data_IF_742974188286
#
_entry.id   IF_742974188286
#
_cell.length_a   1.000
_cell.length_b   1.000
_cell.length_c   1.000
_cell.angle_alpha   90.00
_cell.angle_beta   90.00
_cell.angle_gamma   90.00
#
_symmetry.space_group_name_H-M   'P 1'
#
loop_
_entity.id
_entity.type
_entity.pdbx_description
1 polymer ?
#
# COMPACT_ATOMS: atom_id res chain seq x y z
N UNK A 1 11.67 -7.54 5.50
CA UNK A 1 12.16 -7.99 5.31
C UNK A 1 13.02 -8.30 4.30
N UNK A 2 12.66 -8.53 2.87
CA UNK A 2 13.43 -8.36 1.66
C UNK A 2 12.02 -8.03 0.85
N UNK A 3 12.41 -7.13 -0.09
CA UNK A 3 11.83 -6.05 -1.13
C UNK A 3 12.35 -6.61 -2.38
N UNK A 4 11.59 -6.29 -3.54
CA UNK A 4 12.20 -6.52 -4.86
C UNK A 4 11.50 -5.56 -5.63
N UNK A 5 12.28 -4.55 -6.13
CA UNK A 5 11.30 -3.74 -7.40
C UNK A 5 12.14 -3.55 -8.44
N UNK A 6 11.05 -3.95 -9.27
CA UNK A 6 11.03 -4.33 -11.11
C UNK A 6 11.56 -3.05 -11.12
N UNK A 7 12.43 -3.01 -11.98
CA UNK A 7 13.38 -1.86 -13.01
C UNK A 7 13.32 -2.16 -14.48
N UNK A 8 13.45 -1.39 -14.84
CA UNK A 8 14.05 -2.07 -16.66
C UNK A 8 15.49 -1.09 -16.54
N UNK A 9 16.66 -1.72 -16.46
CA UNK A 9 18.01 -1.30 -16.80
C UNK A 9 18.37 -1.44 -17.92
N UNK A 10 18.71 -0.01 -19.11
CA UNK A 10 18.62 -0.55 -20.31
C UNK A 10 18.39 -1.66 -21.45
N UNK A 11 16.84 -2.00 -21.30
CA UNK A 11 16.17 -3.03 -21.77
C UNK A 11 16.32 -4.48 -20.77
N UNK A 12 16.70 -4.23 -20.24
CA UNK A 12 17.20 -5.63 -19.42
C UNK A 12 15.90 -5.22 -17.70
N UNK A 13 15.05 -6.52 -17.68
CA UNK A 13 14.07 -6.39 -16.77
C UNK A 13 15.09 -6.72 -15.77
N UNK A 14 14.90 -6.23 -14.27
CA UNK A 14 15.84 -6.76 -12.94
C UNK A 14 14.89 -6.02 -12.23
N UNK A 15 15.39 -6.48 -10.79
CA UNK A 15 15.01 -5.76 -9.42
C UNK A 15 16.35 -5.90 -9.23
N UNK A 16 15.80 -4.15 -8.01
CA UNK A 16 16.47 -3.77 -7.00
C UNK A 16 16.24 -4.36 -5.85
N UNK A 17 16.88 -4.87 -4.82
CA UNK A 17 16.51 -5.56 -3.95
C UNK A 17 16.71 -4.75 -2.65
N UNK A 18 16.02 -4.79 -1.72
CA UNK A 18 16.11 -4.26 -0.72
C UNK A 18 15.74 -4.95 1.02
N UNK A 19 16.79 -5.19 1.60
CA UNK A 19 16.85 -5.97 2.31
C UNK A 19 16.67 -5.28 4.37
N UNK A 20 16.23 -6.01 4.98
CA UNK A 20 16.16 -5.70 6.68
C UNK A 20 15.11 -4.57 7.08
N UNK A 21 14.60 -4.16 5.76
CA UNK A 21 13.41 -3.53 6.46
C UNK A 21 11.95 -3.86 6.72
N UNK A 22 10.94 -3.36 7.85
CA UNK A 22 9.80 -3.72 8.58
C UNK A 22 8.86 -2.95 8.95
N UNK A 23 7.47 -2.85 8.76
CA UNK A 23 6.46 -1.95 9.30
C UNK A 23 6.02 -2.52 11.22
N UNK A 24 5.36 -1.97 11.39
CA UNK A 24 4.82 -2.79 13.10
C UNK A 24 5.16 -1.34 13.70
N UNK A 25 5.25 -2.30 15.28
CA UNK A 25 5.73 -1.46 15.88
C UNK A 25 7.20 -0.39 15.92
N UNK A 26 8.17 -1.24 15.65
CA UNK A 26 9.33 -0.53 15.33
C UNK A 26 9.78 -0.39 13.88
N UNK A 27 9.11 0.49 12.94
CA UNK A 27 9.21 0.22 11.73
C UNK A 27 10.64 0.94 11.31
N UNK A 28 11.59 0.33 10.07
CA UNK A 28 12.51 0.58 9.47
C UNK A 28 12.20 0.56 7.95
N UNK A 29 13.11 1.65 7.28
CA UNK A 29 13.18 1.24 6.23
C UNK A 29 14.40 -0.04 5.45
N UNK A 30 13.79 -0.23 4.97
CA UNK A 30 15.37 -1.81 4.11
C UNK A 30 16.42 -0.42 3.58
N UNK A 31 17.67 -1.12 3.56
CA UNK A 31 18.83 -0.83 2.81
C UNK A 31 18.98 -1.54 1.08
N UNK A 32 19.21 -0.75 0.46
CA UNK A 32 19.44 -1.20 -0.40
C UNK A 32 20.83 -2.04 -1.04
N UNK A 33 20.47 -3.33 -1.54
CA UNK A 33 21.43 -4.07 -1.94
C UNK A 33 22.10 -3.00 -3.74
N UNK A 34 23.72 -2.84 -3.43
CA UNK A 34 24.72 -2.17 -4.64
C UNK A 34 24.04 -2.78 -6.00
N UNK A 35 23.99 -4.69 -6.00
CA UNK A 35 23.62 -5.36 -7.00
C UNK A 35 22.12 -5.85 -7.24
N UNK A 36 21.81 -5.88 -9.00
CA UNK A 36 20.95 -6.54 -9.01
C UNK A 36 20.68 -7.53 -9.23
N UNK A 37 19.34 -7.82 -8.81
CA UNK A 37 18.93 -9.49 -8.92
C UNK A 37 18.02 -9.87 -10.40
N UNK A 38 18.70 -11.01 -11.15
CA UNK A 38 17.93 -11.58 -12.17
C UNK A 38 16.33 -12.08 -11.48
N UNK A 39 15.27 -11.64 -12.52
CA UNK A 39 14.53 -12.78 -12.60
C UNK A 39 13.80 -14.11 -11.95
N UNK A 40 15.11 -14.42 -12.64
CA UNK A 40 15.41 -16.30 -12.55
C UNK A 40 16.04 -16.35 -11.26
N UNK A 41 16.37 -15.34 -10.68
CA UNK A 41 17.27 -15.76 -9.16
C UNK A 41 16.61 -15.43 -8.06
N UNK A 42 15.29 -14.87 -7.99
CA UNK A 42 14.56 -14.50 -6.98
C UNK A 42 14.70 -15.57 -5.67
N UNK A 43 14.41 -16.77 -5.80
CA UNK A 43 14.10 -17.67 -5.07
C UNK A 43 15.86 -17.81 -4.03
N UNK A 44 16.70 -17.91 -5.04
CA UNK A 44 18.32 -17.44 -3.96
C UNK A 44 18.08 -16.42 -3.14
N UNK A 45 18.11 -15.24 -3.50
CA UNK A 45 17.69 -14.38 -2.61
C UNK A 45 16.82 -14.60 -1.13
N UNK A 46 15.69 -15.34 -2.07
CA UNK A 46 14.63 -15.87 -0.40
C UNK A 46 15.32 -16.82 0.74
N UNK A 47 16.35 -17.88 -0.26
CA UNK A 47 16.69 -18.97 0.57
C UNK A 47 17.74 -18.18 1.37
N UNK A 48 18.61 -17.31 0.73
CA UNK A 48 19.87 -16.63 1.51
C UNK A 48 19.35 -15.78 2.72
N UNK A 49 17.92 -15.13 2.42
CA UNK A 49 17.19 -14.22 3.80
C UNK A 49 16.91 -15.17 4.87
N UNK A 50 16.14 -16.38 4.60
CA UNK A 50 16.23 -17.57 5.26
C UNK A 50 17.25 -18.20 6.57
N UNK A 51 17.71 -18.63 5.51
CA UNK A 51 19.47 -18.61 6.14
C UNK A 51 19.94 -17.96 7.32
N UNK A 52 19.94 -16.65 6.60
CA UNK A 52 20.76 -15.16 7.40
C UNK A 52 19.46 -15.19 8.47
N UNK A 53 18.22 -15.34 8.38
CA UNK A 53 17.31 -15.06 9.56
C UNK A 53 17.59 -16.42 10.46
N UNK A 54 17.81 -17.68 10.16
CA UNK A 54 18.38 -19.11 10.76
C UNK A 54 19.73 -18.53 11.96
N UNK A 55 20.52 -18.12 10.84
CA UNK A 55 22.14 -18.13 11.59
C UNK A 55 22.30 -17.18 12.47
N UNK A 56 21.19 -16.02 12.35
CA UNK A 56 21.52 -14.40 13.45
C UNK A 56 20.00 -13.88 14.02
N UNK A 57 18.92 -15.13 13.82
CA UNK A 57 17.51 -14.37 14.15
C UNK A 57 17.76 -14.63 16.05
N UNK A 58 17.32 -13.81 17.12
CA UNK A 58 16.26 -13.63 18.11
C UNK A 58 15.76 -14.57 18.60
N UNK A 59 15.97 -15.93 18.72
CA UNK A 59 15.23 -16.61 18.87
C UNK A 59 14.69 -16.48 20.63
N UNK A 60 15.53 -16.01 21.58
CA UNK A 60 14.88 -15.80 22.81
C UNK A 60 14.36 -14.40 23.39
N UNK A 61 14.59 -13.60 22.14
CA UNK A 61 13.02 -12.46 22.86
C UNK A 61 12.78 -12.41 20.91
N UNK A 62 11.18 -13.15 21.62
CA UNK A 62 10.25 -12.91 20.50
C UNK A 62 9.70 -11.27 19.59
N UNK A 63 10.04 -10.63 20.64
CA UNK A 63 9.63 -8.65 20.31
C UNK A 63 10.80 -8.16 19.45
N UNK A 64 12.13 -9.22 19.40
CA UNK A 64 13.26 -8.67 18.53
C UNK A 64 13.54 -9.78 17.17
N UNK A 65 12.37 -10.93 17.53
CA UNK A 65 12.61 -11.90 16.19
C UNK A 65 12.16 -11.49 14.61
N UNK A 66 12.60 -10.40 14.22
CA UNK A 66 12.40 -9.82 12.88
C UNK A 66 13.76 -9.35 12.58
N UNK A 67 14.18 -9.66 10.85
CA UNK A 67 15.46 -9.05 10.30
C UNK A 67 15.59 -8.25 10.60
N UNK A 68 14.48 -6.92 10.95
CA UNK A 68 15.27 -5.18 10.60
C UNK A 68 15.85 -5.27 12.16
N UNK A 69 15.51 -6.03 13.18
CA UNK A 69 16.75 -5.87 14.18
C UNK A 69 18.22 -6.37 13.75
N UNK A 70 18.31 -7.91 13.25
CA UNK A 70 19.68 -8.24 12.77
C UNK A 70 20.44 -6.85 12.55
N UNK A 71 19.87 -6.32 11.20
CA UNK A 71 19.84 -5.15 10.87
C UNK A 71 21.24 -3.89 11.62
N UNK A 72 19.69 -3.48 12.80
CA UNK A 72 20.16 -2.48 13.93
C UNK A 72 21.02 -3.17 14.70
N UNK A 73 21.30 -4.04 14.87
CA UNK A 73 22.48 -5.19 15.67
C UNK A 73 23.68 -4.69 15.21
N UNK A 74 23.58 -5.13 13.62
CA UNK A 74 25.06 -5.37 12.76
C UNK A 74 25.52 -4.08 12.63
N UNK A 75 24.46 -3.26 12.22
CA UNK A 75 24.90 -1.79 10.97
C UNK A 75 24.97 -2.71 9.60
N UNK A 76 24.32 -1.39 8.59
CA UNK A 76 24.10 -2.02 7.30
C UNK A 76 25.42 -2.53 6.25
N UNK A 77 26.72 -2.33 6.49
CA UNK A 77 27.59 -3.00 5.99
C UNK A 77 27.87 -4.57 6.51
N UNK A 78 27.79 -4.56 7.55
CA UNK A 78 27.91 -5.89 8.23
C UNK A 78 26.88 -6.92 7.90
N UNK A 79 25.42 -5.96 7.54
CA UNK A 79 24.42 -6.89 7.19
C UNK A 79 24.65 -7.43 5.65
N UNK A 80 24.51 -6.31 5.09
CA UNK A 80 24.79 -6.78 3.46
C UNK A 80 26.05 -7.70 3.50
N UNK A 81 27.31 -7.59 4.25
CA UNK A 81 28.35 -8.69 3.79
C UNK A 81 27.66 -10.24 4.54
N UNK A 82 26.60 -10.51 5.49
CA UNK A 82 26.61 -11.46 5.88
C UNK A 82 25.05 -12.10 5.15
N UNK A 83 24.34 -11.34 4.59
CA UNK A 83 23.58 -11.56 3.46
C UNK A 83 24.32 -12.19 1.95
N UNK A 84 25.22 -11.72 1.56
CA UNK A 84 26.04 -11.87 0.43
C UNK A 84 26.93 -13.05 0.64
N UNK A 85 27.18 -13.36 1.64
CA UNK A 85 27.89 -14.51 2.19
C UNK A 85 26.94 -16.01 2.16
N UNK A 86 25.74 -15.53 2.60
CA UNK A 86 24.44 -16.77 2.37
C UNK A 86 23.95 -16.65 0.66
N UNK A 87 23.91 -15.46 0.09
CA UNK A 87 23.45 -15.75 -1.33
C UNK A 87 24.63 -16.28 -2.11
N UNK A 88 25.56 -15.97 -2.09
CA UNK A 88 26.95 -16.94 -2.54
C UNK A 88 26.94 -18.35 -2.48
N UNK A 89 26.75 -18.61 -1.28
CA UNK A 89 26.31 -20.05 -0.49
C UNK A 89 25.27 -20.68 -1.34
N UNK A 90 23.89 -20.19 -1.75
CA UNK A 90 22.91 -20.78 -2.30
C UNK A 90 23.44 -20.72 -3.44
N UNK A 91 23.44 -19.74 -4.25
CA UNK A 91 23.60 -19.73 -5.74
C UNK A 91 24.38 -21.26 -6.06
N UNK A 92 25.44 -21.18 -4.94
CA UNK A 92 26.75 -22.11 -5.55
C UNK A 92 25.85 -24.25 -5.57
N UNK A 93 24.91 -24.00 -4.86
CA UNK A 93 24.02 -24.75 -5.10
C UNK A 93 22.91 -25.37 -6.27
N UNK A 94 23.06 -24.18 -6.97
CA UNK A 94 22.22 -24.31 -7.98
C UNK A 94 20.99 -24.78 -8.47
N UNK A 95 20.25 -24.54 -7.07
CA UNK A 95 18.87 -25.70 -7.13
C UNK A 95 17.90 -24.92 -6.92
N UNK A 96 17.67 -23.08 -7.43
CA UNK A 96 16.39 -22.68 -7.20
C UNK A 96 16.79 -21.90 -8.54
N UNK A 97 17.12 -21.79 -9.29
CA UNK A 97 16.87 -20.85 -10.23
C UNK A 97 16.01 -21.40 -11.39
N UNK A 98 15.16 -20.12 -11.59
CA UNK A 98 13.57 -20.22 -12.15
C UNK A 98 13.55 -20.17 -13.17
N UNK A 99 13.11 -20.74 -14.40
CA UNK A 99 12.73 -20.33 -15.63
C UNK A 99 11.31 -19.71 -16.46
N UNK A 100 11.96 -18.41 -15.74
CA UNK A 100 10.75 -17.68 -16.42
C UNK A 100 10.40 -17.30 -17.80
N UNK A 101 9.43 -17.82 -18.39
CA UNK A 101 9.27 -17.06 -20.02
C UNK A 101 8.12 -15.77 -20.15
N UNK A 102 8.72 -14.95 -20.93
CA UNK A 102 8.04 -13.90 -20.76
C UNK A 102 6.72 -14.37 -21.68
N UNK A 103 5.70 -14.06 -21.17
CA UNK A 103 4.52 -14.06 -21.80
C UNK A 103 4.15 -12.87 -22.79
N UNK A 104 3.90 -13.04 -23.76
CA UNK A 104 3.15 -11.93 -24.99
C UNK A 104 1.59 -11.91 -24.76
N UNK A 105 0.95 -10.75 -24.24
CA UNK A 105 -0.12 -10.36 -25.31
C UNK A 105 -0.35 -10.37 -26.77
N UNK A 106 -0.91 -11.34 -27.14
CA UNK A 106 -1.55 -10.88 -28.93
C UNK A 106 -2.41 -10.36 -28.95
N UNK A 107 -3.40 -10.03 -27.89
CA UNK A 107 -4.93 -9.28 -28.03
C UNK A 107 -4.45 -8.10 -29.44
N UNK A 108 -5.57 -7.94 -30.11
CA UNK A 108 -5.92 -6.70 -30.41
C UNK A 108 -6.47 -5.43 -29.72
N UNK A 109 -5.54 -4.06 -29.79
CA UNK A 109 -6.16 -3.13 -28.96
C UNK A 109 -7.50 -2.40 -29.52
N UNK A 110 -7.92 -1.68 -28.99
CA UNK A 110 -8.76 -0.79 -29.50
C UNK A 110 -8.96 -0.01 -28.26
N UNK A 111 -8.66 1.25 -28.82
CA UNK A 111 -8.84 2.14 -28.30
C UNK A 111 -10.24 2.84 -27.17
N UNK A 112 -10.37 3.91 -26.55
CA UNK A 112 -11.31 4.21 -25.56
C UNK A 112 -10.35 5.91 -25.33
N UNK A 113 -12.23 6.41 -25.20
CA UNK A 113 -11.86 8.26 -25.14
C UNK A 113 -12.06 7.96 -23.41
N UNK A 114 -12.95 7.23 -22.66
CA UNK A 114 -13.32 7.07 -21.48
C UNK A 114 -12.44 7.50 -20.22
N UNK A 115 -12.60 8.71 -19.34
CA UNK A 115 -11.49 8.92 -18.47
C UNK A 115 -12.30 8.46 -17.33
N UNK A 116 -11.42 7.97 -16.73
CA UNK A 116 -11.81 6.86 -15.22
C UNK A 116 -10.82 6.69 -14.63
N UNK A 117 -10.53 7.25 -13.35
CA UNK A 117 -9.05 7.16 -12.29
C UNK A 117 -9.20 5.60 -11.98
N UNK A 118 -9.79 5.03 -12.37
CA UNK A 118 -10.12 3.42 -12.51
C UNK A 118 -9.20 2.68 -13.94
N UNK A 119 -9.28 3.75 -14.64
CA UNK A 119 -8.99 3.21 -16.16
C UNK A 119 -7.51 3.35 -16.93
N UNK A 120 -6.45 2.01 -16.71
CA UNK A 120 -5.31 2.82 -16.15
C UNK A 120 -4.48 1.94 -17.97
N UNK A 121 -3.94 3.11 -18.58
CA UNK A 121 -3.24 2.35 -20.25
C UNK A 121 -2.52 1.83 -20.20
N UNK A 122 -1.90 0.54 -20.67
CA UNK A 122 -0.69 -0.61 -20.59
C UNK A 122 -0.03 -0.04 -22.12
N UNK A 123 1.23 -0.77 -22.11
CA UNK A 123 1.86 -0.30 -22.59
C UNK A 123 2.00 -0.51 -24.00
N UNK A 124 0.64 -1.80 -24.40
CA UNK A 124 0.34 -2.01 -25.48
C UNK A 124 -0.71 -1.46 -25.98
N UNK A 125 -0.59 -1.24 -26.85
CA UNK A 125 -1.81 -0.06 -27.45
C UNK A 125 -2.85 -0.61 -27.93
N UNK A 126 -3.91 0.15 -27.16
CA UNK A 126 -5.42 0.36 -27.18
C UNK A 126 -5.49 -0.88 -26.10
N UNK A 127 -4.54 -1.55 -25.52
CA UNK A 127 -5.27 -2.38 -24.09
C UNK A 127 -4.93 -1.56 -22.85
N UNK A 128 -5.79 -2.03 -21.94
CA UNK A 128 -6.14 -1.24 -20.75
C UNK A 128 -6.16 -2.20 -19.53
N UNK A 129 -6.03 -1.54 -18.55
CA UNK A 129 -6.32 -2.06 -17.24
C UNK A 129 -7.53 -1.80 -16.91
N UNK A 130 -8.14 -2.04 -15.71
CA UNK A 130 -9.48 -1.54 -14.75
C UNK A 130 -8.90 -2.16 -13.24
N UNK A 131 -8.92 -1.40 -12.94
CA UNK A 131 -8.25 -0.75 -11.44
C UNK A 131 -9.87 -1.71 -10.33
N UNK A 132 -9.85 -2.24 -9.75
CA UNK A 132 -11.94 -2.80 -9.02
C UNK A 132 -10.68 -2.77 -7.90
N UNK A 133 -11.44 -1.46 -7.04
CA UNK A 133 -10.83 -1.44 -5.57
C UNK A 133 -12.32 -1.02 -4.91
N UNK A 134 -13.13 -2.39 -4.19
CA UNK A 134 -13.81 -2.30 -3.15
C UNK A 134 -13.51 -1.60 -2.18
N UNK A 135 -14.64 -0.53 -1.40
CA UNK A 135 -14.44 0.27 -0.58
C UNK A 135 -13.66 -0.60 0.56
N UNK A 136 -12.52 -0.33 1.72
CA UNK A 136 -11.98 -0.77 2.89
C UNK A 136 -11.74 -2.27 2.08
N UNK A 137 -11.54 -3.03 0.77
CA UNK A 137 -11.31 -3.98 0.22
C UNK A 137 -12.92 -5.27 0.64
N UNK A 138 -13.94 -4.92 0.90
CA UNK A 138 -15.03 -5.87 1.13
C UNK A 138 -15.96 -5.26 -0.29
N UNK A 139 -15.28 -6.80 -1.00
CA UNK A 139 -16.36 -6.91 -2.34
C UNK A 139 -17.46 -7.42 -1.87
N UNK A 140 -18.83 -7.15 -2.55
CA UNK A 140 -19.91 -7.84 -2.78
C UNK A 140 -19.81 -8.92 -3.70
N UNK A 141 -20.15 -10.26 -3.53
CA UNK A 141 -20.08 -11.35 -3.95
C UNK A 141 -20.93 -11.54 -5.28
N UNK A 142 -21.90 -10.12 -5.17
CA UNK A 142 -22.97 -10.11 -6.69
C UNK A 142 -21.85 -9.87 -7.60
N UNK A 143 -21.42 -8.62 -7.28
CA UNK A 143 -20.39 -7.84 -8.24
C UNK A 143 -19.22 -8.71 -8.52
N UNK A 144 -18.40 -9.44 -7.81
CA UNK A 144 -17.48 -10.40 -8.63
C UNK A 144 -17.85 -11.50 -9.50
N UNK A 145 -19.25 -11.92 -9.41
CA UNK A 145 -20.03 -13.01 -9.78
C UNK A 145 -19.90 -12.29 -11.49
N UNK A 146 -20.75 -10.98 -11.37
CA UNK A 146 -20.78 -10.17 -12.77
C UNK A 146 -19.96 -10.10 -12.80
N UNK A 147 -18.16 -9.68 -12.48
CA UNK A 147 -17.17 -9.57 -13.26
C UNK A 147 -16.67 -10.34 -14.11
N UNK A 148 -16.42 -11.80 -13.28
CA UNK A 148 -16.39 -13.40 -13.27
C UNK A 148 -17.55 -13.29 -14.81
N UNK A 149 -18.12 -13.15 -14.95
CA UNK A 149 -18.88 -13.87 -15.99
C UNK A 149 -19.02 -12.62 -17.34
N UNK A 150 -18.66 -11.77 -16.92
CA UNK A 150 -17.99 -10.55 -17.94
C UNK A 150 -16.64 -10.91 -18.82
N UNK A 151 -15.87 -11.55 -17.91
CA UNK A 151 -14.49 -11.32 -18.26
C UNK A 151 -14.27 -12.95 -19.37
N UNK A 152 -15.67 -14.21 -18.62
CA UNK A 152 -15.54 -15.01 -19.28
C UNK A 152 -15.68 -15.19 -20.97
N UNK A 153 -16.15 -14.24 -21.71
CA UNK A 153 -16.29 -13.98 -22.82
C UNK A 153 -15.18 -13.55 -23.20
N UNK A 154 -13.91 -13.25 -22.59
CA UNK A 154 -12.96 -11.94 -22.99
C UNK A 154 -11.79 -12.39 -23.45
N UNK A 155 -11.11 -12.86 -24.34
CA UNK A 155 -9.75 -13.24 -24.32
C UNK A 155 -8.42 -13.07 -23.64
N UNK A 156 -7.40 -13.39 -22.92
CA UNK A 156 -6.49 -12.85 -22.60
C UNK A 156 -6.61 -12.20 -21.11
N UNK A 157 -7.59 -12.68 -20.50
CA UNK A 157 -7.78 -11.81 -19.32
C UNK A 157 -6.96 -12.11 -18.46
N UNK A 158 -6.17 -10.96 -17.55
CA UNK A 158 -5.32 -11.62 -15.98
C UNK A 158 -6.04 -10.83 -15.26
N UNK A 159 -6.24 -11.23 -14.05
CA UNK A 159 -6.53 -11.05 -12.87
C UNK A 159 -5.19 -10.81 -11.93
N UNK A 160 -5.10 -9.46 -11.25
CA UNK A 160 -3.61 -9.34 -10.73
C UNK A 160 -4.79 -8.83 -8.94
N UNK A 161 -4.01 -9.39 -8.04
CA UNK A 161 -4.35 -8.65 -6.85
C UNK A 161 -3.47 -7.43 -6.03
N UNK A 162 -3.72 -6.63 -5.86
CA UNK A 162 -2.67 -5.92 -5.49
C UNK A 162 -2.56 -5.31 -3.96
N UNK A 163 -1.06 -4.79 -3.32
CA UNK A 163 -1.10 -4.69 -1.98
C UNK A 163 -1.96 -3.67 -1.67
N UNK A 164 -2.92 -3.21 -2.39
CA UNK A 164 -3.74 -1.95 -1.98
C UNK A 164 -5.12 -2.46 -2.03
N UNK A 165 -5.52 -3.63 -1.37
CA UNK A 165 -7.10 -4.45 -1.01
C UNK A 165 -7.80 -4.40 -2.74
N UNK A 166 -7.13 -4.36 -3.79
CA UNK A 166 -7.92 -3.71 -5.09
C UNK A 166 -7.85 -5.23 -6.27
N UNK A 167 -8.46 -4.95 -7.37
CA UNK A 167 -7.95 -6.06 -7.81
C UNK A 167 -7.64 -5.30 -9.16
N UNK A 168 -6.86 -5.53 -10.07
CA UNK A 168 -6.39 -5.08 -11.64
C UNK A 168 -7.01 -6.46 -12.73
N UNK A 169 -7.81 -6.08 -13.59
CA UNK A 169 -8.51 -6.58 -14.61
C UNK A 169 -7.80 -6.28 -15.74
N UNK A 170 -6.54 -7.26 -16.39
CA UNK A 170 -6.05 -6.60 -17.47
C UNK A 170 -6.20 -6.97 -18.91
N UNK A 171 -5.30 -6.55 -19.85
CA UNK A 171 -5.32 -7.25 -21.00
C UNK A 171 -6.82 -7.03 -21.97
N UNK A 172 -7.42 -5.80 -21.12
CA UNK A 172 -8.88 -4.93 -21.69
C UNK A 172 -8.33 -4.03 -23.16
N UNK A 173 -9.38 -4.48 -24.18
CA UNK A 173 -9.34 -3.53 -25.15
C UNK A 173 -10.76 -2.57 -24.35
N UNK A 174 -10.70 -1.50 -25.00
CA UNK A 174 -11.42 0.00 -24.82
C UNK A 174 -12.77 -0.60 -24.41
N UNK A 175 -13.41 -1.27 -25.16
CA UNK A 175 -14.77 -1.56 -25.41
C UNK A 175 -15.06 -2.64 -23.80
N UNK A 176 -14.15 -3.65 -23.59
CA UNK A 176 -14.08 -4.13 -22.78
C UNK A 176 -13.95 -3.73 -21.16
N UNK A 177 -13.04 -2.86 -21.01
CA UNK A 177 -12.71 -1.99 -20.29
C UNK A 177 -13.87 -0.98 -19.64
N UNK A 178 -14.74 -0.39 -20.95
CA UNK A 178 -15.73 0.39 -20.91
C UNK A 178 -17.25 -0.20 -19.90
N UNK A 179 -17.25 -2.06 -20.56
CA UNK A 179 -18.46 -2.59 -19.70
C UNK A 179 -17.76 -2.86 -18.52
N UNK A 180 -16.34 -3.08 -17.87
CA UNK A 180 -16.27 -3.47 -16.60
C UNK A 180 -16.42 -2.11 -15.65
N UNK A 181 -15.90 -0.83 -15.98
CA UNK A 181 -16.34 0.45 -15.57
C UNK A 181 -17.78 0.51 -14.89
N UNK A 182 -18.20 -0.14 -16.10
CA UNK A 182 -19.91 0.38 -15.75
C UNK A 182 -20.43 -0.89 -15.06
N UNK A 183 -19.95 -2.33 -14.76
CA UNK A 183 -20.39 -3.23 -14.14
C UNK A 183 -19.72 -2.62 -12.53
N UNK A 184 -18.57 -2.03 -12.64
CA UNK A 184 -18.06 -1.83 -11.41
C UNK A 184 -18.54 -0.16 -10.38
N UNK A 185 -19.63 0.23 -11.47
CA UNK A 185 -19.62 1.39 -11.24
C UNK A 185 -20.66 1.98 -9.94
N UNK A 186 -20.14 2.37 -8.89
CA UNK A 186 -20.48 2.91 -7.08
C UNK A 186 -20.61 1.80 -6.74
N UNK A 187 -19.02 0.56 -6.91
CA UNK A 187 -18.60 -0.28 -5.90
C UNK A 187 -17.42 0.09 -5.09
N UNK A 188 -16.98 1.45 -5.34
CA UNK A 188 -15.86 2.21 -4.59
C UNK A 188 -14.76 2.56 -6.22
N UNK A 189 -13.86 3.22 -5.35
CA UNK A 189 -12.30 3.47 -6.44
C UNK A 189 -12.37 4.13 -7.19
N UNK A 190 -13.74 5.15 -7.34
CA UNK A 190 -13.98 6.17 -7.97
C UNK A 190 -13.08 7.35 -7.40
N UNK A 191 -12.85 7.49 -6.29
CA UNK A 191 -12.21 8.69 -6.05
C UNK A 191 -10.50 8.04 -5.61
N UNK A 192 -9.73 8.99 -4.69
CA UNK A 192 -8.56 8.56 -4.60
C UNK A 192 -8.89 8.21 -3.00
N UNK A 193 -9.87 9.09 -2.47
CA UNK A 193 -10.60 8.69 -1.37
C UNK A 193 -11.33 7.62 -1.20
N UNK A 194 -11.70 7.09 -2.16
CA UNK A 194 -12.62 5.72 -1.93
C UNK A 194 -11.14 4.50 -2.14
N UNK A 195 -10.47 4.57 -2.92
CA UNK A 195 -9.07 4.01 -3.12
C UNK A 195 -8.31 3.70 -2.08
N UNK A 196 -8.75 4.09 -0.43
CA UNK A 196 -8.17 3.90 0.63
C UNK A 196 -8.07 2.34 1.26
N UNK A 197 -7.34 2.20 1.94
CA UNK A 197 -6.37 1.05 2.80
C UNK A 197 -7.38 0.96 3.62
N UNK A 198 -8.07 -0.06 4.40
CA UNK A 198 -8.00 0.06 5.51
C UNK A 198 -8.16 -1.73 5.81
N UNK A 199 -7.24 -2.40 6.93
CA UNK A 199 -7.47 -3.44 7.52
C UNK A 199 -8.35 -3.68 8.42
N UNK A 200 -9.02 -4.89 8.27
CA UNK A 200 -10.38 -5.60 8.87
C UNK A 200 -10.33 -4.81 10.28
N UNK A 201 -9.41 -4.84 11.27
CA UNK A 201 -9.55 -3.98 12.59
C UNK A 201 -10.74 -4.60 13.54
N UNK A 202 -11.13 -4.04 14.37
CA UNK A 202 -12.21 -4.60 15.21
C UNK A 202 -13.39 -4.42 15.05
N UNK A 203 -14.47 -5.13 15.13
CA UNK A 203 -14.55 -6.25 16.25
C UNK A 203 -13.70 -8.11 15.44
N UNK A 204 -13.63 -7.51 14.10
CA UNK A 204 -12.63 -8.89 13.61
C UNK A 204 -11.48 -9.38 14.00
N UNK A 205 -10.34 -8.34 14.64
CA UNK A 205 -9.81 -8.83 14.67
C UNK A 205 -9.43 -8.80 16.49
N UNK A 206 -9.04 -9.59 16.70
CA UNK A 206 -8.86 -9.89 18.42
C UNK A 206 -7.79 -9.20 18.72
N UNK A 207 -6.38 -8.61 18.40
CA UNK A 207 -5.55 -8.21 18.37
C UNK A 207 -5.52 -6.61 17.98
N UNK A 208 -6.82 -6.22 17.87
CA UNK A 208 -6.93 -4.71 17.34
C UNK A 208 -7.57 -4.12 18.15
N UNK A 209 -7.49 -2.37 18.12
CA UNK A 209 -7.48 -1.64 18.83
C UNK A 209 -8.85 -0.74 18.25
N UNK A 210 -8.58 -0.41 16.97
CA UNK A 210 -9.74 0.43 15.73
C UNK A 210 -10.51 -0.11 15.40
N UNK A 211 -11.34 0.17 15.17
CA UNK A 211 -12.60 -0.48 14.06
C UNK A 211 -12.10 0.65 12.96
N UNK A 212 -11.18 0.08 12.15
CA UNK A 212 -10.35 0.73 10.79
C UNK A 212 -11.45 0.88 9.97
N UNK A 213 -12.30 -0.58 9.53
CA UNK A 213 -13.43 -0.59 8.65
C UNK A 213 -14.35 0.58 9.05
N UNK A 214 -15.19 0.46 9.82
CA UNK A 214 -16.13 1.75 10.24
C UNK A 214 -15.60 3.27 10.38
N UNK A 215 -14.08 3.44 10.22
CA UNK A 215 -13.51 4.68 10.35
C UNK A 215 -13.52 4.99 8.72
N UNK A 216 -13.14 4.16 8.10
CA UNK A 216 -13.25 4.61 6.81
C UNK A 216 -14.68 4.82 6.07
N UNK A 217 -15.61 4.37 6.25
CA UNK A 217 -16.87 4.54 6.24
C UNK A 217 -17.09 5.32 6.67
N UNK A 218 -17.05 5.76 8.00
CA UNK A 218 -17.38 7.10 8.63
C UNK A 218 -17.07 8.35 7.64
N UNK A 219 -15.51 8.68 7.20
CA UNK A 219 -15.05 9.70 6.66
C UNK A 219 -15.44 9.67 5.44
N UNK A 220 -15.85 8.50 4.51
CA UNK A 220 -16.44 8.56 3.53
C UNK A 220 -17.87 8.99 3.45
N UNK A 221 -18.73 8.44 4.02
CA UNK A 221 -20.13 9.27 4.90
C UNK A 221 -19.91 11.26 5.07
N UNK A 222 -18.77 10.92 5.81
CA UNK A 222 -18.96 12.76 6.03
C UNK A 222 -18.85 13.61 4.78
N UNK A 223 -17.74 13.15 4.06
CA UNK A 223 -17.50 14.34 2.95
C UNK A 223 -18.89 14.01 1.73
N UNK A 224 -19.63 12.94 2.02
CA UNK A 224 -20.63 12.73 1.20
C UNK A 224 -21.75 13.39 1.32
N UNK A 225 -21.97 14.00 2.71
CA UNK A 225 -23.28 14.48 3.71
C UNK A 225 -22.74 16.09 3.25
N UNK A 226 -21.54 16.56 3.19
CA UNK A 226 -20.79 18.18 2.57
C UNK A 226 -20.89 17.90 1.64
N UNK A 227 -21.77 16.79 0.83
CA UNK A 227 -21.47 17.00 -1.05
C UNK A 227 -19.88 17.61 -1.47
N UNK A 228 -18.91 16.57 -0.45
CA UNK A 228 -17.29 17.46 -1.22
C UNK A 228 -17.06 16.41 -2.03
N UNK A 229 -16.95 16.51 -3.48
CA UNK A 229 -16.84 16.20 -4.87
C UNK A 229 -15.62 16.25 -5.15
N UNK A 230 -14.65 16.83 -4.50
CA UNK A 230 -13.38 17.23 -4.73
C UNK A 230 -12.14 15.84 -4.67
N UNK A 231 -11.15 15.72 -5.59
CA UNK A 231 -10.53 14.52 -5.17
C UNK A 231 -9.05 14.83 -5.20
N UNK A 232 -9.35 15.40 -3.63
CA UNK A 232 -7.98 16.47 -3.32
C UNK A 232 -6.88 15.98 -2.19
N UNK A 233 -7.36 15.12 -1.35
CA UNK A 233 -7.03 14.13 -0.65
C UNK A 233 -6.50 12.83 -1.31
N UNK A 234 -5.22 12.40 -0.83
CA UNK A 234 -4.79 11.03 -0.97
C UNK A 234 -5.52 9.65 -0.48
N UNK A 235 -5.55 8.78 -1.12
CA UNK A 235 -6.12 7.69 -0.20
C UNK A 235 -5.09 7.48 1.26
N UNK A 236 -6.06 7.17 1.87
CA UNK A 236 -6.03 6.98 3.41
C UNK A 236 -6.05 5.55 3.77
N UNK A 237 -4.66 5.34 4.64
CA UNK A 237 -4.18 4.24 4.47
C UNK A 237 -4.66 3.66 6.41
N UNK A 238 -5.63 2.94 6.92
CA UNK A 238 -5.53 2.80 8.66
C UNK A 238 -5.67 1.14 8.81
N UNK A 239 -5.03 1.21 10.29
CA UNK A 239 -4.43 0.49 10.31
C UNK A 239 -5.43 -0.19 12.19
N UNK A 240 -6.12 -1.00 12.54
CA UNK A 240 -6.37 -1.21 13.60
C UNK A 240 -5.80 -0.98 14.75
N UNK A 241 -4.48 -1.14 14.84
CA UNK A 241 -3.44 -1.13 15.58
C UNK A 241 -2.11 -1.23 14.98
N UNK A 242 -1.07 -0.90 16.08
CA UNK A 242 0.72 -0.39 15.62
C UNK A 242 0.82 -1.78 14.70
N UNK A 243 0.45 -2.91 14.28
CA UNK A 243 0.83 -4.34 13.07
C UNK A 243 0.72 -3.54 11.67
N UNK A 244 0.31 -2.56 11.62
CA UNK A 244 0.47 -1.58 10.27
C UNK A 244 -0.04 -2.54 8.86
N UNK A 245 -1.37 -3.41 9.37
CA UNK A 245 -1.72 -4.29 7.86
C UNK A 245 -2.20 -3.09 7.27
N UNK A 246 -2.42 -2.19 7.14
CA UNK A 246 -3.38 -1.38 6.63
C UNK A 246 -1.94 -0.35 5.87
N UNK A 247 -0.63 -0.50 6.34
CA UNK A 247 -0.03 0.11 5.73
C UNK A 247 0.66 1.31 6.34
N UNK A 248 0.00 1.86 7.13
CA UNK A 248 0.10 3.52 7.61
C UNK A 248 0.88 4.20 7.65
N UNK A 249 2.39 3.53 7.99
CA UNK A 249 3.59 4.32 8.32
C UNK A 249 4.26 4.54 7.24
N UNK A 250 3.83 3.97 5.91
CA UNK A 250 4.09 4.10 4.64
C UNK A 250 3.78 5.04 3.61
N UNK A 251 2.10 5.25 4.20
CA UNK A 251 1.35 6.43 3.65
C UNK A 251 1.12 7.90 3.39
N UNK A 252 0.79 8.77 2.47
CA UNK A 252 0.87 10.06 2.57
C UNK A 252 0.04 10.24 3.50
N UNK A 253 -1.32 9.88 4.05
CA UNK A 253 -2.19 9.85 5.17
C UNK A 253 -1.96 8.58 6.13
N UNK A 254 -1.91 7.74 7.00
CA UNK A 254 -2.28 7.00 8.10
C UNK A 254 -2.99 7.04 9.03
N UNK A 255 -3.82 6.38 9.53
CA UNK A 255 -4.32 6.22 11.07
C UNK A 255 -4.21 5.03 11.58
N UNK A 256 -3.75 5.15 12.72
CA UNK A 256 -3.39 3.86 13.72
C UNK A 256 -4.57 3.60 14.83
N UNK A 257 -5.20 3.13 15.28
CA UNK A 257 -5.93 2.64 16.01
C UNK A 257 -5.13 2.56 17.07
N UNK A 258 -5.87 3.33 18.39
CA UNK A 258 -5.46 3.54 19.54
C UNK A 258 -6.62 3.55 20.66
N UNK A 259 -6.45 4.32 21.85
CA UNK A 259 -7.13 4.74 22.62
C UNK A 259 -6.89 5.61 23.21
N UNK A 260 -7.71 7.04 23.69
CA UNK A 260 -7.11 8.32 24.43
C UNK A 260 -8.11 8.29 25.57
N UNK A 261 -7.37 8.80 26.81
CA UNK A 261 -8.29 9.16 27.30
C UNK A 261 -9.20 10.64 27.38
N UNK A 262 -9.96 10.89 27.97
CA UNK A 262 -10.87 11.75 27.59
C UNK A 262 -12.02 12.38 28.55
N UNK A 263 -11.91 13.27 29.05
CA UNK A 263 -12.92 13.38 30.39
C UNK A 263 -13.16 11.80 31.02
N UNK A 264 -12.02 11.49 31.82
CA UNK A 264 -11.88 10.46 32.67
C UNK A 264 -12.44 8.98 31.85
N UNK A 265 -13.07 8.85 31.06
CA UNK A 265 -13.20 8.06 29.88
C UNK A 265 -11.92 7.70 28.95
N UNK A 266 -12.24 6.02 28.97
CA UNK A 266 -11.18 5.56 27.66
C UNK A 266 -11.99 5.56 26.41
N UNK A 267 -11.80 6.36 25.28
CA UNK A 267 -12.29 6.75 24.45
C UNK A 267 -11.36 5.38 22.93
N UNK A 268 -12.28 5.46 21.60
CA UNK A 268 -11.89 5.41 20.64
C UNK A 268 -10.95 6.34 20.19
N UNK A 269 -9.91 6.13 19.82
CA UNK A 269 -8.77 7.09 18.92
C UNK A 269 -8.27 6.52 17.70
N UNK A 270 -7.57 7.27 16.98
CA UNK A 270 -6.47 6.89 16.22
C UNK A 270 -5.23 8.00 16.14
N UNK A 271 -3.96 7.34 16.17
CA UNK A 271 -2.55 8.01 15.62
C UNK A 271 -2.37 8.87 14.53
N UNK A 272 -2.42 9.97 14.35
CA UNK A 272 -2.08 10.31 12.94
C UNK A 272 -1.01 10.39 12.10
N UNK A 273 -0.28 10.04 11.27
CA UNK A 273 0.72 9.64 10.44
C UNK A 273 0.42 10.65 9.33
N UNK A 274 1.85 11.27 8.99
CA UNK A 274 1.36 12.20 7.50
C UNK A 274 3.18 12.18 6.33
N UNK A 275 3.15 12.27 5.49
CA UNK A 275 3.89 12.22 4.68
C UNK A 275 5.21 10.88 4.70
N UNK A 276 4.46 10.03 4.85
CA UNK A 276 4.94 8.55 4.67
C UNK A 276 5.40 8.40 3.01
N UNK A 277 6.14 7.70 2.34
CA UNK A 277 6.38 7.53 1.04
C UNK A 277 7.10 6.17 0.46
N UNK A 278 6.80 5.46 -0.39
CA UNK A 278 7.39 4.58 -0.88
C UNK A 278 7.67 4.36 -2.24
N UNK A 279 8.26 4.82 -2.60
CA UNK A 279 9.20 5.24 -3.90
C UNK A 279 10.44 5.02 -4.17
N UNK A 280 11.18 4.62 -5.15
CA UNK A 280 12.56 4.65 -5.34
C UNK A 280 13.16 5.52 -4.99
N UNK A 281 14.16 5.29 -4.22
CA UNK A 281 15.04 6.61 -3.46
C UNK A 281 15.05 7.08 -3.00
N UNK A 282 13.33 7.54 -2.40
CA UNK A 282 12.52 8.40 -1.79
C UNK A 282 11.89 7.70 -0.64
N UNK A 283 12.07 6.65 -0.03
CA UNK A 283 11.45 5.94 0.69
C UNK A 283 11.43 6.75 2.23
N UNK A 284 10.55 6.55 2.62
CA UNK A 284 10.38 7.53 3.89
C UNK A 284 9.15 7.07 5.20
N UNK A 285 9.54 6.89 6.34
CA UNK A 285 7.95 6.65 7.26
C UNK A 285 7.44 8.01 7.08
N UNK A 286 6.17 8.06 7.84
CA UNK A 286 5.27 9.01 7.88
C UNK A 286 5.40 9.49 9.29
N UNK A 287 5.17 11.02 9.73
CA UNK A 287 5.73 11.61 10.76
C UNK A 287 4.74 11.53 11.87
N UNK A 288 4.55 11.30 13.30
CA UNK A 288 3.66 11.29 13.76
C UNK A 288 2.96 12.48 14.49
N UNK A 289 1.66 13.07 14.21
CA UNK A 289 1.17 14.40 14.65
C UNK A 289 0.68 14.65 16.26
N UNK A 290 -0.19 13.13 16.18
CA UNK A 290 -1.02 13.68 17.84
C UNK A 290 -2.25 12.03 17.34
N UNK A 291 -2.88 12.12 18.26
CA UNK A 291 -3.95 11.31 18.39
C UNK A 291 -5.07 12.11 18.55
N UNK A 292 -5.71 11.65 17.37
CA UNK A 292 -7.53 12.16 17.43
C UNK A 292 -8.43 10.95 18.31
N UNK A 293 -9.53 11.76 18.61
CA UNK A 293 -10.77 11.22 19.07
C UNK A 293 -11.11 10.20 17.87
N UNK A 294 -11.52 9.22 17.61
CA UNK A 294 -12.05 8.61 16.53
C UNK A 294 -13.46 9.14 15.32
N UNK A 295 -14.49 9.65 16.59
CA UNK A 295 -15.70 10.74 16.20
C UNK A 295 -14.98 12.05 15.94
N UNK A 296 -14.02 12.34 15.87
CA UNK A 296 -13.85 13.89 15.45
C UNK A 296 -12.83 13.59 14.42
N UNK A 297 -12.37 12.25 13.83
CA UNK A 297 -11.56 12.57 12.60
C UNK A 297 -11.91 12.72 11.22
N UNK A 298 -13.63 12.35 10.74
CA UNK A 298 -14.16 12.67 9.54
C UNK A 298 -14.02 14.08 9.37
N UNK A 299 -14.57 15.13 10.82
CA UNK A 299 -14.36 16.46 10.38
C UNK A 299 -13.03 16.88 10.35
N UNK A 300 -11.85 16.48 11.18
CA UNK A 300 -10.76 16.74 10.56
C UNK A 300 -10.33 16.46 9.13
N UNK A 301 -10.66 15.56 8.59
CA UNK A 301 -10.19 15.05 7.56
C UNK A 301 -11.06 16.22 6.19
N UNK A 302 -11.96 16.12 6.47
CA UNK A 302 -12.56 17.32 5.59
C UNK A 302 -12.42 18.51 5.99
N UNK A 303 -11.43 19.13 7.22
CA UNK A 303 -10.82 20.87 7.32
C UNK A 303 -9.68 20.25 6.80
N UNK A 304 -9.34 18.99 7.04
CA UNK A 304 -7.78 19.16 6.09
C UNK A 304 -8.27 19.53 4.63
N UNK A 305 -8.41 19.17 3.75
CA UNK A 305 -9.12 18.47 2.64
C UNK A 305 -9.35 20.55 2.20
N UNK A 306 -10.23 20.77 2.93
CA UNK A 306 -10.23 22.27 2.27
C UNK A 306 -9.21 23.17 2.47
N UNK A 307 -8.42 23.22 3.61
CA UNK A 307 -6.94 23.66 3.40
C UNK A 307 -5.80 23.24 2.68
N UNK A 308 -6.01 22.01 1.86
CA UNK A 308 -5.46 21.76 0.87
C UNK A 308 -5.76 22.25 -0.81
N UNK A 309 -6.95 22.13 -0.52
CA UNK A 309 -7.98 22.91 -1.35
C UNK A 309 -7.29 24.79 -1.44
N UNK A 310 -7.69 25.25 -0.58
CA UNK A 310 -7.37 26.70 -0.22
C UNK A 310 -5.48 26.98 -0.67
N UNK A 311 -5.03 25.89 -0.88
CA UNK A 311 -3.62 26.33 -1.08
C UNK A 311 -3.22 26.01 -2.72
N UNK A 312 -4.22 25.49 -3.02
CA UNK A 312 -4.16 24.91 -4.57
C UNK A 312 -3.02 24.28 -5.22
N UNK A 313 -2.51 22.99 -4.14
CA UNK A 313 -1.28 22.47 -4.27
C UNK A 313 -1.60 20.82 -4.06
N UNK A 314 -0.88 19.51 -4.76
CA UNK A 314 -1.32 18.08 -4.36
C UNK A 314 -0.92 18.23 -2.61
N UNK A 315 -1.36 17.32 -2.53
CA UNK A 315 -1.02 17.17 -0.58
C UNK A 315 0.10 16.34 -0.66
N UNK A 316 0.95 15.77 -1.30
CA UNK A 316 1.75 15.65 -1.18
C UNK A 316 3.02 16.96 -1.25
N UNK A 317 2.97 18.22 -1.39
CA UNK A 317 3.91 19.54 -1.66
C UNK A 317 3.06 19.81 -0.55
N UNK A 318 1.71 19.65 -0.14
CA UNK A 318 1.34 20.64 0.93
C UNK A 318 1.58 19.99 2.16
N UNK A 319 1.92 18.12 2.07
CA UNK A 319 2.20 17.88 3.52
C UNK A 319 3.84 18.23 3.85
N UNK A 320 4.77 18.63 2.56
CA UNK A 320 5.73 19.20 3.09
C UNK A 320 6.17 20.64 3.45
N UNK A 321 5.60 21.14 2.66
CA UNK A 321 5.49 22.85 2.88
C UNK A 321 4.55 23.49 3.70
N UNK A 322 3.58 22.91 4.28
CA UNK A 322 2.58 23.67 5.61
C UNK A 322 2.52 22.29 6.84
N UNK A 323 3.81 21.77 6.69
CA UNK A 323 3.51 21.38 8.37
C UNK A 323 3.15 21.67 9.63
N UNK A 324 3.57 22.83 9.26
CA UNK A 324 3.01 23.76 10.55
C UNK A 324 1.52 24.13 10.94
N UNK A 325 0.67 23.82 9.49
CA UNK A 325 -0.78 23.97 9.75
C UNK A 325 -1.41 22.59 10.25
N UNK A 326 -0.79 21.66 9.48
CA UNK A 326 -1.52 20.64 9.67
C UNK A 326 -1.01 20.19 11.38
N UNK A 327 -0.16 20.37 12.02
CA UNK A 327 -0.03 20.58 13.47
C UNK A 327 -1.15 21.22 13.93
N UNK A 328 -0.80 22.45 14.17
CA UNK A 328 -2.23 23.69 14.37
C UNK A 328 -3.73 22.52 14.25
N UNK A 329 -3.79 22.60 12.78
CA UNK A 329 -5.31 21.62 13.06
C UNK A 329 -5.21 20.55 13.76
N UNK A 330 -4.42 19.81 14.26
CA UNK A 330 -4.63 18.27 15.19
C UNK A 330 -4.74 19.10 16.58
N UNK A 331 -3.80 20.44 16.51
CA UNK A 331 -4.03 20.81 17.88
C UNK A 331 -5.73 21.10 18.26
N UNK A 332 -6.20 21.83 17.09
CA UNK A 332 -7.85 22.23 17.28
C UNK A 332 -8.96 21.13 18.01
N UNK A 333 -8.54 20.05 17.36
CA UNK A 333 -8.87 18.77 17.76
C UNK A 333 -8.88 17.81 18.48
N UNK A 334 -7.53 18.42 19.33
CA UNK A 334 -6.89 17.42 21.06
C UNK A 334 -7.39 18.13 22.26
#
# INVERSE_FOLDING_TARGET
DLGFLAINNNGNKLFKVYIGGGLGQNPKTGVALDEYCNPNEVLNYVEAMVRLFIEEGDYQNRAKARIRYILERMGEEEFKNCFKKHLNAVMSEDKLNLNIKEIQCEKEGIKTEREDIRLVEQKQNGLYSVYFHPVGGQADLKILRNIVSAIESMNDIELRLTMTEGIFIRNLNGKEAEELLNITAGCGGETKLEQSVSCIGVPVCQIGLGASQSMLKNILNYFKEKNYTKDILPSIHISGCANSCGFHQGALIGLTGKKKKYNDLLEDAFELHVNGRFSEGNAKLAKVYGVLLAREIPEFMYELALKVEEKNVPFEEYAEKFEAEISELVGKFN
#
